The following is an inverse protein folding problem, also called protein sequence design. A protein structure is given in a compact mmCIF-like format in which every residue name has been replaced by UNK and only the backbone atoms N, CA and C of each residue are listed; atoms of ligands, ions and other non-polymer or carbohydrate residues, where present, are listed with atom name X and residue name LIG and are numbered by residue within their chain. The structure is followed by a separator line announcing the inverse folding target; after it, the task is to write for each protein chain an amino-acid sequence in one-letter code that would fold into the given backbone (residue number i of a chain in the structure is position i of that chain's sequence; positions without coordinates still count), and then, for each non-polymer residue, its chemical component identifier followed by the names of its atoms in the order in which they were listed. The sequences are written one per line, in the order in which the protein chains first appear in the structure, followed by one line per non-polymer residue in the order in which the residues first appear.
data_IF_431376325936
#
_entry.id   IF_431376325936
#
_cell.length_a   1.000
_cell.length_b   1.000
_cell.length_c   1.000
_cell.angle_alpha   90.00
_cell.angle_beta   90.00
_cell.angle_gamma   90.00
#
_symmetry.space_group_name_H-M   'P 1'
#
loop_
_entity.id
_entity.type
_entity.pdbx_description
1 polymer ?
#
# COMPACT_ATOMS: atom_id res chain seq x y z
N UNK A 1 22.04 20.51 15.32
CA UNK A 1 20.84 18.90 14.73
C UNK A 1 20.10 18.26 16.17
N UNK A 2 19.47 18.44 16.30
CA UNK A 2 18.60 17.84 17.30
C UNK A 2 18.70 16.21 17.11
N UNK A 3 19.08 15.33 18.28
CA UNK A 3 19.35 14.08 18.19
C UNK A 3 17.85 13.49 17.31
N UNK A 4 17.08 13.71 17.81
CA UNK A 4 15.49 13.64 16.94
C UNK A 4 15.39 13.66 15.21
N UNK A 5 15.99 14.59 15.16
CA UNK A 5 16.33 14.74 13.80
C UNK A 5 17.10 14.03 12.88
N UNK A 6 18.57 13.96 13.47
CA UNK A 6 19.70 12.70 12.95
C UNK A 6 18.62 11.32 12.93
N UNK A 7 17.23 10.82 14.32
CA UNK A 7 17.17 9.68 14.00
C UNK A 7 15.96 9.52 13.07
N UNK A 8 15.38 10.61 13.14
CA UNK A 8 14.38 10.69 11.81
C UNK A 8 15.20 10.60 10.32
N UNK A 9 16.07 11.08 9.99
CA UNK A 9 16.56 11.47 8.89
C UNK A 9 17.56 9.66 8.04
N UNK A 10 18.25 9.37 9.70
CA UNK A 10 18.67 7.96 9.47
C UNK A 10 17.24 6.78 9.19
N UNK A 11 16.29 6.77 9.71
CA UNK A 11 15.06 5.54 9.67
C UNK A 11 14.45 6.21 8.20
N UNK A 12 14.63 7.28 7.83
CA UNK A 12 14.22 7.64 5.98
C UNK A 12 15.16 7.46 5.05
N UNK A 13 16.20 7.18 5.53
CA UNK A 13 17.35 6.84 4.68
C UNK A 13 17.63 4.99 4.43
N UNK A 14 17.58 4.87 5.78
CA UNK A 14 17.68 3.36 5.91
C UNK A 14 15.93 2.30 5.69
N UNK A 15 15.06 2.70 6.27
CA UNK A 15 13.67 2.65 6.10
C UNK A 15 12.98 2.44 4.77
N UNK A 16 13.20 3.58 4.30
CA UNK A 16 12.11 4.00 2.88
C UNK A 16 13.39 4.40 1.84
N UNK A 17 14.90 3.67 2.46
CA UNK A 17 15.78 3.69 1.31
C UNK A 17 16.00 4.65 0.09
N UNK A 18 15.65 6.53 0.52
CA UNK A 18 15.76 7.16 0.25
C UNK A 18 16.95 8.09 0.03
N UNK A 19 17.78 7.94 -0.95
CA UNK A 19 19.62 8.34 -0.85
C UNK A 19 19.12 9.90 -1.44
N UNK A 20 17.83 10.57 -1.93
CA UNK A 20 17.58 11.78 -2.35
C UNK A 20 17.02 12.89 -1.44
N UNK A 21 16.57 12.26 -0.36
CA UNK A 21 16.25 13.31 0.73
C UNK A 21 17.56 13.78 1.11
N UNK A 22 17.74 15.73 1.28
CA UNK A 22 18.46 16.15 1.61
C UNK A 22 18.85 16.64 3.30
N UNK A 23 20.21 16.79 3.67
CA UNK A 23 20.59 16.47 5.49
C UNK A 23 20.16 17.83 5.94
N UNK A 24 19.84 18.97 5.01
CA UNK A 24 19.57 20.35 5.66
C UNK A 24 17.48 20.34 5.62
N UNK A 25 17.05 19.12 5.25
CA UNK A 25 15.75 19.51 5.35
C UNK A 25 15.16 19.92 6.90
N UNK A 26 14.12 20.31 7.16
CA UNK A 26 13.74 20.44 8.57
C UNK A 26 13.01 19.41 8.97
N UNK A 27 11.84 18.85 8.06
CA UNK A 27 11.71 17.42 8.04
C UNK A 27 11.23 16.59 6.85
N UNK A 28 12.72 15.66 7.60
CA UNK A 28 12.90 14.47 6.21
C UNK A 28 11.98 13.70 5.90
N UNK A 29 10.98 13.17 6.24
CA UNK A 29 9.50 12.65 6.32
C UNK A 29 8.59 13.58 5.13
N UNK A 30 8.40 14.39 5.35
CA UNK A 30 8.07 15.60 4.47
C UNK A 30 8.69 16.10 3.12
N UNK A 31 10.21 15.99 2.95
CA UNK A 31 11.03 15.64 2.37
C UNK A 31 10.95 14.69 1.04
N UNK A 32 10.84 13.25 1.89
CA UNK A 32 10.41 12.30 1.08
C UNK A 32 9.65 12.19 0.40
N UNK A 33 7.90 13.06 1.06
CA UNK A 33 6.86 12.90 0.30
C UNK A 33 6.93 13.68 -0.69
N UNK A 34 7.31 14.87 -0.80
CA UNK A 34 7.61 15.76 -1.70
C UNK A 34 8.32 15.32 -3.21
N UNK A 35 9.55 14.70 -2.85
CA UNK A 35 9.97 14.27 -3.81
C UNK A 35 9.29 12.77 -4.50
N UNK A 36 8.65 11.67 -3.79
CA UNK A 36 7.77 10.91 -4.47
C UNK A 36 6.57 11.43 -5.11
N UNK A 37 6.04 12.38 -4.49
CA UNK A 37 4.91 13.18 -4.88
C UNK A 37 5.29 13.73 -6.30
N UNK A 38 6.55 14.21 -6.57
CA UNK A 38 6.86 14.86 -7.70
C UNK A 38 6.99 13.93 -8.97
N UNK A 39 7.93 12.76 -8.55
CA UNK A 39 8.42 11.77 -9.17
C UNK A 39 6.89 11.19 -10.00
N UNK A 40 5.74 10.89 -8.90
CA UNK A 40 4.37 10.12 -9.50
C UNK A 40 3.90 10.91 -10.76
N UNK A 41 3.69 12.38 -10.10
CA UNK A 41 3.27 13.80 -11.12
C UNK A 41 3.88 13.25 -12.18
N UNK A 42 5.54 13.76 -12.58
CA UNK A 42 6.14 13.46 -13.45
C UNK A 42 5.95 12.63 -14.56
N UNK A 43 5.85 11.34 -13.70
CA UNK A 43 5.37 10.15 -14.21
C UNK A 43 3.96 10.16 -15.20
N UNK A 44 3.17 10.87 -14.60
CA UNK A 44 1.42 10.89 -14.79
C UNK A 44 1.73 12.00 -15.91
N UNK A 45 2.43 12.90 -16.27
CA UNK A 45 2.31 13.80 -17.12
C UNK A 45 1.83 15.22 -17.03
N UNK A 46 1.71 15.73 -15.04
CA UNK A 46 1.04 16.49 -14.75
C UNK A 46 2.03 17.63 -14.69
N UNK A 47 1.11 19.22 -15.16
CA UNK A 47 1.37 20.25 -15.31
C UNK A 47 1.55 21.20 -14.41
N UNK A 48 1.39 20.39 -13.06
CA UNK A 48 1.75 21.35 -12.29
C UNK A 48 3.08 22.60 -11.95
N UNK A 49 3.08 23.33 -11.24
CA UNK A 49 4.17 24.51 -10.99
C UNK A 49 5.04 23.45 -10.36
N UNK A 50 6.52 23.55 -10.47
CA UNK A 50 7.58 22.92 -9.20
C UNK A 50 7.60 23.68 -8.33
N UNK A 51 7.38 23.61 -7.11
CA UNK A 51 8.03 24.58 -6.15
C UNK A 51 9.44 24.10 -5.72
N UNK A 52 9.63 25.85 -5.57
CA UNK A 52 10.82 26.16 -5.79
C UNK A 52 12.25 25.27 -4.94
N UNK A 53 11.94 24.47 -4.07
CA UNK A 53 12.64 23.62 -3.42
C UNK A 53 12.20 22.20 -3.30
N UNK A 54 13.04 21.39 -3.96
CA UNK A 54 12.69 20.05 -4.57
C UNK A 54 12.16 19.11 -2.56
N UNK A 55 12.40 19.23 -1.90
CA UNK A 55 11.88 19.06 -0.57
C UNK A 55 10.93 19.49 0.00
N UNK A 56 9.88 20.57 -0.70
CA UNK A 56 8.84 21.16 -0.52
C UNK A 56 7.76 20.86 -1.68
N UNK A 57 6.66 20.35 -0.95
CA UNK A 57 5.49 20.34 -2.29
C UNK A 57 4.40 21.25 -2.24
N UNK A 58 3.79 22.35 -3.11
CA UNK A 58 2.48 23.09 -3.07
C UNK A 58 1.38 22.38 -2.62
N UNK A 59 0.50 23.52 -1.96
CA UNK A 59 -0.73 22.66 -1.65
C UNK A 59 -1.65 22.12 -2.94
N UNK A 60 -1.61 22.72 -4.00
CA UNK A 60 -2.55 21.93 -5.25
C UNK A 60 -1.74 21.22 -5.79
N UNK A 61 0.16 20.92 -5.84
CA UNK A 61 1.33 20.03 -6.32
C UNK A 61 0.60 18.41 -5.70
N UNK A 62 0.18 18.67 -4.01
CA UNK A 62 0.19 17.81 -3.08
C UNK A 62 -1.47 17.20 -3.23
N UNK A 63 -2.66 18.37 -3.67
CA UNK A 63 -3.54 18.16 -4.00
C UNK A 63 -4.33 16.85 -5.28
N UNK A 64 -3.74 17.44 -7.05
CA UNK A 64 -3.21 16.68 -7.48
C UNK A 64 -2.36 15.17 -7.40
N UNK A 65 -1.61 15.17 -6.37
CA UNK A 65 -1.16 13.85 -6.24
C UNK A 65 -1.72 12.60 -5.53
N UNK A 66 -2.78 13.41 -4.62
CA UNK A 66 -3.78 12.49 -4.19
C UNK A 66 -4.67 12.12 -4.78
N UNK A 67 -5.16 13.03 -5.64
CA UNK A 67 -6.31 12.48 -6.68
C UNK A 67 -5.83 11.62 -7.69
N UNK A 68 -4.77 11.89 -8.12
CA UNK A 68 -3.92 10.86 -9.00
C UNK A 68 -3.36 9.42 -8.13
N UNK A 69 -2.94 9.58 -7.18
CA UNK A 69 -3.16 8.43 -6.24
C UNK A 69 -4.39 7.16 -5.59
N UNK A 70 -5.52 8.47 -5.66
CA UNK A 70 -6.66 8.03 -5.43
C UNK A 70 -7.42 7.10 -6.38
N UNK A 71 -7.32 7.57 -7.24
CA UNK A 71 -7.87 7.48 -8.80
C UNK A 71 -6.58 5.64 -9.39
N UNK A 72 -5.53 5.67 -9.14
CA UNK A 72 -5.10 4.50 -9.29
C UNK A 72 -5.18 3.73 -8.06
N UNK A 73 -5.52 3.62 -7.13
CA UNK A 73 -6.74 3.02 -5.81
C UNK A 73 -7.41 2.66 -6.59
N UNK A 74 -8.64 3.30 -6.67
CA UNK A 74 -10.14 2.84 -7.21
C UNK A 74 -9.98 1.25 -8.50
N UNK A 75 -8.85 1.93 -9.46
CA UNK A 75 -8.58 1.22 -10.61
C UNK A 75 -8.40 -0.65 -9.52
N UNK A 76 -7.16 -0.42 -8.66
CA UNK A 76 -7.11 -1.57 -8.25
C UNK A 76 -8.20 -2.43 -7.34
N UNK A 77 -8.95 -1.40 -6.43
CA UNK A 77 -10.06 -1.91 -6.04
C UNK A 77 -10.87 -2.93 -6.78
N UNK A 78 -11.21 -2.09 -7.93
CA UNK A 78 -11.99 -2.37 -8.86
C UNK A 78 -11.80 -3.93 -9.33
N UNK A 79 -10.73 -4.05 -9.54
CA UNK A 79 -9.88 -4.96 -10.56
C UNK A 79 -9.43 -5.87 -10.03
N UNK A 80 -9.15 -5.93 -8.65
CA UNK A 80 -8.66 -7.09 -7.65
C UNK A 80 -9.76 -7.26 -6.81
N UNK A 81 -11.06 -6.88 -6.37
CA UNK A 81 -11.95 -6.96 -5.45
C UNK A 81 -13.51 -7.28 -5.96
N UNK A 82 -14.02 -8.02 -5.96
CA UNK A 82 -15.65 -8.44 -6.80
C UNK A 82 -16.19 -7.54 -5.95
N UNK A 83 -16.27 -6.90 -4.44
CA UNK A 83 -17.50 -5.91 -3.95
C UNK A 83 -17.15 -4.45 -4.42
N UNK A 84 -15.66 -3.89 -4.81
CA UNK A 84 -15.54 -2.93 -5.56
C UNK A 84 -16.09 -2.83 -6.67
N UNK A 85 -16.16 -3.55 -7.69
CA UNK A 85 -16.41 -3.56 -8.63
C UNK A 85 -18.21 -3.65 -9.10
N UNK A 86 -18.53 -4.22 -8.32
CA UNK A 86 -20.11 -4.31 -8.21
C UNK A 86 -20.42 -2.57 -7.62
N UNK A 87 -20.06 -2.21 -6.55
CA UNK A 87 -20.07 -0.97 -5.38
C UNK A 87 -20.16 0.00 -6.81
N UNK A 88 -18.68 0.12 -7.43
CA UNK A 88 -19.03 0.92 -8.53
C UNK A 88 -20.08 0.95 -9.57
N UNK A 89 -20.08 0.34 -10.13
CA UNK A 89 -20.83 -0.28 -11.03
C UNK A 89 -22.25 0.07 -10.84
N UNK A 90 -22.97 -0.24 -9.89
CA UNK A 90 -24.02 0.17 -9.18
C UNK A 90 -24.59 1.52 -8.83
N UNK A 91 -22.95 2.08 -8.51
CA UNK A 91 -22.80 3.95 -8.56
C UNK A 91 -23.18 4.59 -9.40
N UNK A 92 -22.68 3.67 -10.81
CA UNK A 92 -22.50 4.61 -11.76
C UNK A 92 -21.06 4.81 -11.87
N UNK A 93 -20.48 4.88 -11.36
CA UNK A 93 -18.67 5.78 -11.22
C UNK A 93 -17.58 5.21 -11.32
N UNK A 94 -16.82 5.89 -12.75
CA UNK A 94 -15.74 5.92 -12.65
C UNK A 94 -14.67 5.84 -12.04
N UNK A 95 -13.68 5.59 -11.84
CA UNK A 95 -12.16 6.17 -11.65
C UNK A 95 -12.16 7.81 -11.98
N UNK A 96 -11.81 7.22 -13.61
CA UNK A 96 -12.15 8.54 -14.29
C UNK A 96 -12.76 9.69 -14.34
N UNK A 97 -13.61 9.76 -13.56
CA UNK A 97 -14.85 10.47 -13.23
C UNK A 97 -14.34 11.18 -11.82
N UNK A 98 -13.16 11.48 -10.93
CA UNK A 98 -13.34 11.38 -10.15
C UNK A 98 -11.80 12.97 -10.42
N UNK A 99 -11.74 14.19 -10.65
CA UNK A 99 -11.22 14.90 -11.06
C UNK A 99 -10.40 16.31 -10.10
N UNK A 100 -11.76 16.26 -8.70
CA UNK A 100 -11.92 17.33 -7.89
C UNK A 100 -11.84 16.40 -6.73
N UNK A 101 -12.25 17.08 -5.40
CA UNK A 101 -12.41 16.97 -3.78
C UNK A 101 -13.89 16.65 -3.66
N UNK A 102 -14.27 17.23 -4.47
CA UNK A 102 -15.95 17.60 -4.58
C UNK A 102 -16.56 16.21 -5.33
N UNK A 103 -16.04 15.51 -6.12
CA UNK A 103 -16.26 14.83 -6.45
C UNK A 103 -16.23 13.37 -5.99
N UNK A 104 -15.26 13.23 -4.91
CA UNK A 104 -15.33 12.39 -3.70
C UNK A 104 -16.53 11.96 -2.65
N UNK A 105 -17.59 13.43 -2.78
CA UNK A 105 -18.78 12.71 -2.12
C UNK A 105 -19.86 11.67 -2.81
N UNK A 106 -19.54 11.52 -4.25
CA UNK A 106 -20.07 10.83 -5.19
C UNK A 106 -19.46 9.25 -4.79
N UNK A 107 -18.29 8.92 -4.62
CA UNK A 107 -17.80 7.78 -3.94
C UNK A 107 -18.50 7.36 -3.08
N UNK A 108 -19.12 5.72 -3.03
CA UNK A 108 -19.90 5.02 -1.68
C UNK A 108 -18.58 4.39 -1.32
N UNK A 109 -19.00 4.66 0.32
CA UNK A 109 -18.25 3.87 1.18
C UNK A 109 -18.52 2.61 1.92
N UNK A 110 -17.20 2.24 1.48
CA UNK A 110 -17.72 0.53 2.76
C UNK A 110 -17.81 0.75 4.33
N UNK A 111 -19.10 0.31 4.90
CA UNK A 111 -19.43 0.04 6.14
C UNK A 111 -18.79 -1.63 6.55
N UNK A 112 -18.75 -1.73 7.82
CA UNK A 112 -18.77 -2.70 8.49
C UNK A 112 -19.25 -3.81 8.36
N UNK A 113 -20.80 -3.47 7.91
CA UNK A 113 -21.55 -4.60 7.60
C UNK A 113 -21.79 -4.90 6.37
N UNK A 114 -21.23 -4.17 5.13
CA UNK A 114 -21.24 -4.84 3.92
C UNK A 114 -20.07 -5.93 4.21
N UNK A 115 -18.74 -5.91 4.87
CA UNK A 115 -17.90 -6.63 5.29
C UNK A 115 -18.65 -8.17 6.24
N UNK A 116 -19.36 -7.83 6.83
CA UNK A 116 -19.98 -9.19 7.44
C UNK A 116 -21.13 -10.03 6.67
N UNK A 117 -21.80 -9.34 5.83
CA UNK A 117 -22.67 -9.83 5.20
C UNK A 117 -22.05 -10.81 3.69
N UNK A 118 -20.99 -10.09 3.16
CA UNK A 118 -20.03 -10.92 2.10
C UNK A 118 -18.67 -10.55 2.15
N UNK A 119 -18.17 -11.27 3.59
CA UNK A 119 -16.75 -11.43 3.60
C UNK A 119 -15.58 -11.94 2.07
N UNK A 120 -16.36 -13.10 1.74
CA UNK A 120 -15.56 -13.59 0.57
C UNK A 120 -15.45 -12.48 -0.61
N UNK A 121 -16.13 -11.34 -1.23
CA UNK A 121 -16.55 -10.71 -1.87
C UNK A 121 -15.15 -9.40 -2.21
N UNK A 122 -14.80 -9.05 -0.53
CA UNK A 122 -13.52 -8.53 -0.57
C UNK A 122 -12.25 -9.07 -0.67
N UNK A 123 -12.08 -10.60 -0.99
CA UNK A 123 -11.19 -11.62 -0.93
C UNK A 123 -10.47 -11.15 -2.78
N UNK A 124 -9.48 -10.98 -2.65
CA UNK A 124 -8.30 -10.98 -3.66
C UNK A 124 -8.64 -12.12 -4.47
N UNK A 125 -8.66 -11.76 -5.81
CA UNK A 125 -9.02 -13.34 -6.95
C UNK A 125 -7.06 -12.85 -7.14
N UNK A 126 -6.70 -13.56 -6.47
CA UNK A 126 -5.10 -13.71 -6.78
C UNK A 126 -4.41 -14.15 -8.28
N UNK A 127 -4.68 -12.98 -9.03
CA UNK A 127 -4.30 -13.21 -10.39
C UNK A 127 -2.85 -14.23 -10.89
N UNK A 128 -2.81 -14.68 -11.24
CA UNK A 128 -1.68 -15.88 -11.40
C UNK A 128 0.07 -15.03 -11.71
N UNK A 129 -0.52 -13.78 -12.05
CA UNK A 129 0.63 -13.06 -13.20
C UNK A 129 1.34 -12.03 -12.63
N UNK A 130 0.85 -12.17 -10.83
CA UNK A 130 1.60 -10.98 -10.27
C UNK A 130 2.91 -11.65 -9.26
N UNK A 131 3.30 -12.95 -9.49
CA UNK A 131 4.21 -14.02 -9.55
C UNK A 131 5.70 -13.31 -9.40
N UNK A 132 5.63 -12.09 -8.93
CA UNK A 132 7.40 -11.65 -8.93
C UNK A 132 7.56 -11.91 -7.62
N UNK A 133 7.32 -12.53 -6.72
CA UNK A 133 7.37 -13.22 -5.57
C UNK A 133 7.21 -14.64 -5.19
N UNK A 134 7.93 -15.68 -5.73
CA UNK A 134 7.45 -17.19 -5.80
C UNK A 134 7.26 -17.02 -3.98
N UNK A 135 6.70 -17.79 -3.14
CA UNK A 135 6.70 -17.91 -2.11
C UNK A 135 7.89 -18.43 -1.80
N UNK A 136 9.09 -18.86 -0.87
CA UNK A 136 10.31 -19.34 -0.93
C UNK A 136 9.64 -21.02 -0.86
N UNK A 137 10.20 -21.83 -1.50
CA UNK A 137 9.86 -22.64 -1.73
C UNK A 137 9.44 -23.83 -0.24
N UNK A 138 8.23 -23.93 -0.50
CA UNK A 138 7.87 -24.98 0.93
C UNK A 138 9.00 -25.40 1.53
N UNK A 139 10.16 -25.06 2.51
CA UNK A 139 10.89 -25.60 3.03
C UNK A 139 10.76 -27.24 3.06
N UNK A 140 11.19 -27.76 2.38
CA UNK A 140 10.73 -29.22 2.29
C UNK A 140 11.31 -29.56 3.71
N UNK A 141 10.64 -30.26 4.66
CA UNK A 141 10.49 -30.53 6.20
C UNK A 141 11.52 -31.98 5.83
N UNK A 142 13.04 -30.92 6.04
CA UNK A 142 13.99 -32.14 6.23
C UNK A 142 13.22 -32.62 7.08
N UNK A 143 12.98 -34.15 6.74
CA UNK A 143 12.00 -35.22 7.42
C UNK A 143 12.34 -35.06 8.69
N UNK A 144 11.47 -35.35 9.30
CA UNK A 144 11.43 -35.44 11.22
C UNK A 144 12.13 -36.53 10.99
N UNK A 145 13.21 -37.13 11.24
CA UNK A 145 13.80 -38.50 11.57
C UNK A 145 12.70 -39.10 12.37
N UNK A 146 12.59 -40.21 11.67
CA UNK A 146 11.64 -41.04 12.28
C UNK A 146 11.88 -41.39 13.52
N UNK A 147 11.60 -40.86 14.66
CA UNK A 147 11.99 -41.92 16.11
C UNK A 147 10.97 -42.79 16.51
N UNK A 148 11.69 -43.71 15.31
CA UNK A 148 11.08 -45.19 16.12
C UNK A 148 11.54 -45.38 17.49
N UNK A 149 10.86 -44.81 18.60
CA UNK A 149 10.67 -45.31 19.75
C UNK A 149 10.51 -46.84 19.83
N UNK A 150 10.92 -48.11 20.30
CA UNK A 150 10.48 -49.06 20.64
C UNK A 150 9.09 -49.08 21.27
N UNK A 151 8.40 -50.01 21.28
CA UNK A 151 7.10 -50.03 22.32
C UNK A 151 7.55 -50.91 23.31
N UNK A 152 7.80 -50.20 24.30
CA UNK A 152 8.27 -50.22 25.79
C UNK A 152 6.98 -50.87 26.50
N UNK A 153 6.33 -51.70 26.49
CA UNK A 153 5.41 -51.96 27.59
C UNK A 153 5.47 -51.72 29.20
N UNK A 154 4.39 -51.28 29.89
CA UNK A 154 4.13 -51.29 31.12
C UNK A 154 3.79 -49.95 31.91
N UNK A 155 3.39 -50.27 32.88
CA UNK A 155 2.75 -49.10 33.84
C UNK A 155 1.64 -48.09 33.42
N UNK A 156 0.02 -48.69 33.52
CA UNK A 156 -0.65 -48.71 34.71
C UNK A 156 -0.60 -48.00 35.92
N UNK A 157 -1.22 -46.79 35.82
CA UNK A 157 -1.34 -45.99 37.13
C UNK A 157 -3.07 -45.57 37.68
N UNK A 158 -3.24 -46.77 38.61
CA UNK A 158 -3.89 -46.55 39.56
C UNK A 158 -2.43 -47.06 40.76
#
# INVERSE_FOLDING_TARGET
MELLDSMKAFFVRRMLLSRKVPKDCENPLEGWMAIKAREVLKKSGSKFPASERTDTIGREEFEEYQLLRFREQMKYAEAEAPHYRSLYKDAGIRPEDIRTYEDLEKVPFTYSHDLAEKPYSFVRYRSPSLRGNSPPPARQAAGRPSDSRPATSSARWI
#
